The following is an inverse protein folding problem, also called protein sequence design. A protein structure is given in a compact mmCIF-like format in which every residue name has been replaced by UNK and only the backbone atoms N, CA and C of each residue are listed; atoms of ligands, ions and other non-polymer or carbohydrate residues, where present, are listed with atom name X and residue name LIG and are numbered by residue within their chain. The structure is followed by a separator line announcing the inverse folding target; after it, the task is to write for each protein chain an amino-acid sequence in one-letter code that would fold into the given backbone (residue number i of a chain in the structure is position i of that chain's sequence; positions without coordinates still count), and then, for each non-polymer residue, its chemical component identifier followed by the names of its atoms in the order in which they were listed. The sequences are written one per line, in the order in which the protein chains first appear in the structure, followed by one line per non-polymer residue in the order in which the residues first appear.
data_IF_785826240252
#
_entry.id   IF_785826240252
#
_cell.length_a   1.000
_cell.length_b   1.000
_cell.length_c   1.000
_cell.angle_alpha   90.00
_cell.angle_beta   90.00
_cell.angle_gamma   90.00
#
_symmetry.space_group_name_H-M   'P 1'
#
loop_
_entity.id
_entity.type
_entity.pdbx_description
1 polymer ?
#
# COMPACT_ATOMS: atom_id res chain seq x y z
N UNK A 1 -0.86 -4.85 1.42
CA UNK A 1 -0.10 -3.42 1.52
C UNK A 1 0.83 -3.71 2.41
N UNK A 2 0.56 -3.57 3.66
CA UNK A 2 1.19 -3.96 5.16
C UNK A 2 1.86 -4.52 5.32
N UNK A 3 1.62 -5.91 5.43
CA UNK A 3 2.24 -6.72 5.51
C UNK A 3 3.74 -6.85 4.63
N UNK A 4 3.88 -6.26 3.54
CA UNK A 4 5.06 -6.37 2.81
C UNK A 4 5.84 -4.77 3.06
N UNK A 5 4.83 -4.01 4.05
CA UNK A 5 5.62 -2.60 4.63
C UNK A 5 6.52 -3.16 5.45
N UNK A 6 5.72 -3.94 6.55
CA UNK A 6 6.23 -4.47 7.65
C UNK A 6 7.36 -5.83 7.40
N UNK A 7 7.53 -6.26 6.29
CA UNK A 7 8.71 -7.40 5.70
C UNK A 7 9.57 -6.41 5.38
N UNK A 8 9.50 -5.39 4.56
CA UNK A 8 10.45 -4.77 4.24
C UNK A 8 11.50 -3.52 5.34
N UNK A 9 10.64 -3.62 6.34
CA UNK A 9 11.39 -2.80 7.51
C UNK A 9 12.19 -3.97 8.36
N UNK A 10 11.55 -5.02 8.41
CA UNK A 10 11.98 -5.99 9.47
C UNK A 10 13.29 -6.67 9.05
N UNK A 11 13.57 -6.93 7.30
CA UNK A 11 14.45 -7.26 6.60
C UNK A 11 15.49 -6.22 6.67
N UNK A 12 15.32 -4.81 6.72
CA UNK A 12 15.95 -4.01 6.74
C UNK A 12 16.78 -4.08 7.95
N UNK A 13 15.93 -4.28 8.99
CA UNK A 13 16.82 -4.42 10.45
C UNK A 13 17.42 -5.53 10.79
N UNK A 14 17.09 -6.58 10.23
CA UNK A 14 17.80 -8.06 10.33
C UNK A 14 19.16 -7.76 9.58
N UNK A 15 19.38 -7.07 8.18
CA UNK A 15 20.00 -7.17 7.14
C UNK A 15 21.14 -6.27 8.27
N UNK A 16 20.88 -5.13 8.79
CA UNK A 16 21.41 -4.12 9.68
C UNK A 16 22.33 -4.78 10.71
N UNK A 17 21.65 -5.29 11.17
CA UNK A 17 22.23 -5.87 12.50
C UNK A 17 23.20 -6.98 12.32
N UNK A 18 22.66 -7.94 11.32
CA UNK A 18 23.66 -9.12 10.29
C UNK A 18 25.15 -8.91 9.97
N UNK A 19 24.49 -7.25 9.06
CA UNK A 19 26.13 -6.59 9.20
C UNK A 19 27.22 -6.50 10.12
N UNK A 20 26.65 -5.92 10.95
CA UNK A 20 27.17 -5.07 11.99
C UNK A 20 27.36 -6.25 13.06
N UNK A 21 27.29 -7.39 13.28
CA UNK A 21 27.35 -8.71 14.23
C UNK A 21 28.87 -9.28 14.31
N UNK A 22 29.39 -9.53 13.17
CA UNK A 22 31.21 -9.57 13.35
C UNK A 22 31.95 -8.52 13.83
N UNK A 23 31.68 -7.14 13.31
CA UNK A 23 32.32 -5.80 13.66
C UNK A 23 32.05 -5.74 15.13
N UNK A 24 31.17 -6.49 15.77
CA UNK A 24 30.69 -6.00 16.90
C UNK A 24 31.53 -7.36 17.78
N UNK A 25 31.44 -8.21 17.34
CA UNK A 25 31.91 -9.62 17.79
C UNK A 25 33.57 -9.62 18.29
N UNK A 26 33.83 -8.77 16.80
CA UNK A 26 35.88 -9.26 16.67
C UNK A 26 36.25 -7.79 17.14
N UNK A 27 34.96 -6.45 18.37
CA UNK A 27 35.24 -4.93 19.21
C UNK A 27 36.25 -4.17 17.92
N UNK A 28 35.68 -4.55 16.57
CA UNK A 28 36.10 -3.46 15.43
C UNK A 28 35.07 -2.35 15.03
N UNK A 29 35.64 -1.38 14.58
CA UNK A 29 34.35 -0.52 13.87
C UNK A 29 33.59 -1.32 12.77
N UNK A 30 32.10 -0.89 12.82
CA UNK A 30 31.50 -1.93 11.84
C UNK A 30 31.59 -0.42 10.51
N UNK A 31 31.18 -0.61 9.38
CA UNK A 31 30.69 -0.45 8.57
C UNK A 31 29.48 1.22 8.57
N UNK A 32 29.85 2.38 8.50
CA UNK A 32 29.05 3.27 8.46
C UNK A 32 27.32 3.37 7.64
N UNK A 33 27.06 2.32 7.96
CA UNK A 33 25.78 1.96 7.09
C UNK A 33 24.77 2.66 7.37
N UNK A 34 24.19 3.11 8.93
CA UNK A 34 23.59 4.20 9.23
C UNK A 34 23.85 5.45 8.77
N UNK A 35 24.32 5.64 8.91
CA UNK A 35 25.08 6.94 8.28
C UNK A 35 24.80 7.05 6.50
N UNK A 36 24.49 6.32 5.73
CA UNK A 36 24.30 6.23 4.49
C UNK A 36 22.28 6.23 4.82
N UNK A 37 21.92 5.60 5.70
CA UNK A 37 20.47 5.32 5.71
C UNK A 37 19.61 6.45 6.34
N UNK A 38 19.98 6.79 7.13
CA UNK A 38 19.50 7.66 8.03
C UNK A 38 19.40 9.53 7.44
N UNK A 39 18.51 9.82 7.98
CA UNK A 39 18.41 11.54 7.21
C UNK A 39 18.59 12.77 8.24
N UNK A 40 19.18 13.69 7.77
CA UNK A 40 19.76 14.58 8.40
C UNK A 40 19.08 16.08 8.36
N UNK A 41 19.20 16.90 9.43
CA UNK A 41 18.89 18.11 9.47
C UNK A 41 20.07 19.41 8.64
N UNK A 42 21.38 18.74 8.55
CA UNK A 42 21.99 19.65 7.47
C UNK A 42 22.50 19.48 6.05
N UNK A 43 21.63 20.42 5.62
CA UNK A 43 21.89 20.60 3.78
C UNK A 43 22.40 20.06 2.95
N UNK A 44 23.74 20.61 3.84
CA UNK A 44 25.08 19.85 3.02
C UNK A 44 25.32 18.22 2.99
N UNK A 45 25.09 17.87 4.02
CA UNK A 45 24.46 16.34 4.10
C UNK A 45 23.56 15.98 3.14
N UNK A 46 23.10 16.62 3.16
CA UNK A 46 21.57 15.49 2.51
C UNK A 46 21.76 16.20 1.38
N UNK A 47 22.39 17.36 0.38
CA UNK A 47 22.26 17.30 -0.71
C UNK A 47 23.70 15.95 -1.31
N UNK A 48 24.25 15.73 -0.45
CA UNK A 48 25.28 14.45 -0.65
C UNK A 48 24.54 13.02 -0.72
N UNK A 49 23.73 12.90 0.13
CA UNK A 49 22.66 11.84 0.20
C UNK A 49 21.60 12.04 0.56
N UNK A 50 21.13 12.52 -0.84
CA UNK A 50 19.47 13.09 -1.54
C UNK A 50 18.56 11.85 -1.40
N UNK A 51 18.86 10.11 -1.09
CA UNK A 51 17.69 9.22 -0.95
C UNK A 51 17.55 9.14 0.79
N UNK A 52 17.97 9.69 1.11
CA UNK A 52 18.02 9.51 2.67
C UNK A 52 16.71 9.87 3.34
N UNK A 53 16.25 11.12 2.59
CA UNK A 53 14.56 10.98 3.06
C UNK A 53 13.49 10.42 2.54
N UNK A 54 13.92 8.86 1.99
CA UNK A 54 13.04 8.04 1.45
C UNK A 54 13.67 6.79 2.87
N UNK A 55 14.96 6.47 3.07
CA UNK A 55 15.66 5.14 3.70
C UNK A 55 15.32 5.43 5.00
N UNK A 56 15.12 6.67 5.32
CA UNK A 56 15.30 6.71 7.03
C UNK A 56 14.04 6.15 7.51
N UNK A 57 12.99 6.30 6.47
CA UNK A 57 11.39 5.26 6.84
C UNK A 57 11.80 4.04 7.36
N UNK A 58 12.47 3.30 6.25
CA UNK A 58 12.72 1.83 6.45
C UNK A 58 13.57 1.54 7.68
N UNK A 59 14.42 2.74 8.56
CA UNK A 59 15.87 2.08 8.89
C UNK A 59 15.32 2.02 10.30
N UNK A 60 15.65 0.91 11.25
CA UNK A 60 15.35 0.88 12.77
C UNK A 60 16.57 0.20 13.38
N UNK A 61 16.90 1.00 14.96
CA UNK A 61 17.96 0.33 15.51
C UNK A 61 17.66 -0.08 16.29
N UNK A 62 16.72 0.04 17.12
CA UNK A 62 16.42 -0.22 18.23
C UNK A 62 15.64 -1.50 18.38
N UNK A 63 15.59 -2.81 18.84
CA UNK A 63 14.44 -3.88 18.87
C UNK A 63 13.05 -2.95 19.24
N UNK A 64 12.57 -2.28 20.31
CA UNK A 64 11.28 -1.61 20.89
C UNK A 64 11.12 -0.87 20.09
N UNK A 65 12.12 0.14 19.08
CA UNK A 65 11.37 0.60 18.55
C UNK A 65 10.94 0.23 16.59
N UNK A 66 11.70 -0.50 15.86
CA UNK A 66 10.87 -1.46 15.54
C UNK A 66 9.71 -1.99 16.06
N UNK A 67 9.64 -2.58 17.03
CA UNK A 67 8.24 -3.25 17.48
C UNK A 67 7.12 -3.05 17.90
N UNK A 68 7.43 -1.49 18.54
CA UNK A 68 6.09 -0.55 18.14
C UNK A 68 5.85 -0.08 17.03
N UNK A 69 6.81 0.51 16.22
CA UNK A 69 6.28 1.15 14.59
C UNK A 69 5.39 -0.45 13.80
N UNK A 70 5.95 -1.67 14.04
CA UNK A 70 5.11 -2.68 13.46
C UNK A 70 4.11 -2.53 13.87
N UNK A 71 3.76 -2.89 14.98
CA UNK A 71 3.14 -3.58 15.73
C UNK A 71 1.94 -2.49 15.46
N UNK A 72 2.08 -1.02 15.53
CA UNK A 72 0.97 -0.23 15.44
C UNK A 72 0.65 0.09 13.71
N UNK A 73 1.96 0.05 12.96
CA UNK A 73 1.56 -0.36 10.85
C UNK A 73 0.96 -1.54 11.36
N UNK A 74 0.96 -2.27 11.79
CA UNK A 74 -0.17 -3.33 11.20
C UNK A 74 -1.04 -3.61 11.59
N UNK A 75 -1.66 -3.07 13.28
CA UNK A 75 -3.09 -2.58 13.85
C UNK A 75 -4.07 -1.34 12.66
N UNK A 76 -3.32 -0.51 12.76
CA UNK A 76 -3.90 0.98 12.49
C UNK A 76 -3.63 0.32 10.41
N UNK A 77 -2.67 0.12 10.50
CA UNK A 77 -2.11 -0.30 8.65
C UNK A 77 -3.79 -0.79 8.07
N UNK A 78 -3.88 -2.44 8.70
CA UNK A 78 -4.92 -3.03 8.18
C UNK A 78 -6.03 -2.39 8.23
N UNK A 79 -6.60 -1.76 9.48
CA UNK A 79 -7.76 -1.19 9.45
C UNK A 79 -7.68 -0.02 8.08
N UNK A 80 -7.11 0.70 8.15
CA UNK A 80 -6.61 1.28 6.78
C UNK A 80 -6.73 0.72 5.61
N UNK A 81 -5.92 -0.30 5.33
CA UNK A 81 -6.13 -1.04 4.33
C UNK A 81 -7.33 -1.31 3.40
N UNK A 82 -8.11 -2.19 4.73
CA UNK A 82 -9.70 -2.61 4.54
C UNK A 82 -10.45 -1.72 4.40
N UNK A 83 -10.36 -0.66 4.78
CA UNK A 83 -11.54 0.29 4.26
C UNK A 83 -11.51 1.24 3.14
N UNK A 84 -9.83 2.18 2.66
CA UNK A 84 -9.24 2.58 2.07
C UNK A 84 -8.44 1.78 0.70
N UNK A 85 -7.87 0.68 0.80
CA UNK A 85 -7.24 0.19 -0.02
C UNK A 85 -5.54 0.11 0.29
N UNK A 86 -5.12 -0.94 -0.23
CA UNK A 86 -3.71 -1.06 0.29
C UNK A 86 -2.80 0.13 -0.50
N UNK A 87 -2.76 1.07 -1.94
CA UNK A 87 -2.09 1.60 -2.34
C UNK A 87 -1.97 3.14 -2.05
N UNK A 88 -3.31 2.91 -0.87
CA UNK A 88 -3.41 4.66 -0.12
C UNK A 88 -2.72 4.12 1.02
N UNK A 89 -2.76 2.97 1.41
CA UNK A 89 -1.72 2.70 2.63
C UNK A 89 -0.28 3.09 2.39
N UNK A 90 0.23 2.53 1.29
CA UNK A 90 1.76 3.06 0.68
C UNK A 90 1.40 4.42 0.60
N UNK A 91 1.05 5.03 -0.60
CA UNK A 91 0.70 7.14 -0.70
C UNK A 91 1.00 7.51 1.01
N UNK A 92 0.36 7.13 1.94
CA UNK A 92 0.20 7.52 3.19
C UNK A 92 1.65 7.23 3.70
N UNK A 93 2.08 6.25 3.55
CA UNK A 93 3.15 5.94 4.56
C UNK A 93 4.78 6.64 4.34
N UNK A 94 4.46 7.11 2.28
CA UNK A 94 5.39 7.51 2.17
C UNK A 94 5.37 8.65 2.15
N UNK A 95 4.45 9.53 1.88
CA UNK A 95 4.04 11.00 1.67
C UNK A 95 3.82 11.72 3.41
N UNK A 96 3.73 10.74 4.21
CA UNK A 96 3.55 10.71 5.73
C UNK A 96 5.13 10.84 6.17
N UNK A 97 6.17 10.22 5.71
CA UNK A 97 7.29 10.00 6.03
C UNK A 97 8.27 11.55 5.59
N UNK A 98 7.99 11.42 4.13
CA UNK A 98 8.25 12.67 3.71
C UNK A 98 7.89 14.14 4.39
N UNK A 99 6.87 14.19 4.57
CA UNK A 99 5.97 15.10 5.29
C UNK A 99 7.08 15.46 6.89
N UNK A 100 7.19 14.36 7.24
CA UNK A 100 7.52 14.50 8.17
C UNK A 100 8.90 14.78 8.67
N UNK A 101 9.94 14.25 7.62
CA UNK A 101 10.98 14.58 7.22
C UNK A 101 11.12 16.42 6.94
N UNK A 102 9.88 16.85 6.27
CA UNK A 102 9.85 18.63 5.76
C UNK A 102 9.83 19.18 7.11
N UNK A 103 9.17 18.52 8.03
CA UNK A 103 8.71 19.30 8.96
C UNK A 103 9.97 19.59 10.06
N UNK A 104 10.52 18.29 10.08
CA UNK A 104 11.75 17.96 10.97
C UNK A 104 12.91 18.94 10.22
N UNK A 105 13.45 19.14 8.76
CA UNK A 105 13.92 20.02 8.85
C UNK A 105 13.96 21.13 8.35
N UNK A 106 13.38 21.66 8.22
CA UNK A 106 12.25 22.82 8.56
C UNK A 106 12.62 23.72 9.73
N UNK A 107 12.11 22.47 11.00
CA UNK A 107 12.34 22.84 12.03
C UNK A 107 14.06 23.28 12.86
N UNK A 108 14.55 22.05 12.23
CA UNK A 108 16.03 22.37 12.40
C UNK A 108 16.48 23.61 12.11
N UNK A 109 16.63 24.35 10.68
CA UNK A 109 17.30 24.71 10.34
C UNK A 109 16.34 26.40 10.20
N UNK A 110 15.20 26.40 10.58
CA UNK A 110 14.41 27.41 10.74
C UNK A 110 14.57 28.26 12.34
N UNK A 111 14.24 27.57 13.29
CA UNK A 111 13.78 27.44 15.14
C UNK A 111 15.39 27.75 15.42
N UNK A 112 15.82 28.71 16.62
CA UNK A 112 16.73 29.15 16.95
C UNK A 112 16.99 28.15 17.60
N UNK A 113 16.40 27.76 18.38
CA UNK A 113 16.56 26.41 19.77
C UNK A 113 17.29 25.12 19.28
N UNK A 114 17.36 25.17 17.91
CA UNK A 114 18.02 23.94 17.37
C UNK A 114 19.54 24.30 16.14
N UNK A 115 19.85 25.67 16.50
CA UNK A 115 20.60 26.65 15.49
C UNK A 115 22.39 25.42 16.05
N UNK A 116 21.93 25.17 16.81
CA UNK A 116 23.90 24.10 17.49
C UNK A 116 23.37 22.68 17.39
N UNK A 117 22.29 22.70 16.77
CA UNK A 117 22.45 20.88 16.74
C UNK A 117 22.07 20.77 15.06
N UNK A 118 22.11 21.43 14.19
CA UNK A 118 21.89 21.38 12.89
C UNK A 118 23.00 20.28 12.32
N UNK A 119 24.35 20.59 12.61
CA UNK A 119 25.29 19.50 12.38
C UNK A 119 25.27 18.11 12.30
N UNK A 120 24.78 17.58 13.57
CA UNK A 120 24.85 16.91 13.86
C UNK A 120 23.24 15.71 14.39
N UNK A 121 22.28 16.25 13.73
CA UNK A 121 20.90 15.53 14.48
C UNK A 121 20.44 14.61 13.32
N UNK A 122 19.91 13.87 13.55
CA UNK A 122 19.47 12.96 12.34
C UNK A 122 18.20 12.14 13.03
N UNK A 123 17.64 11.99 11.74
CA UNK A 123 16.07 10.94 12.32
C UNK A 123 16.26 10.09 11.40
N UNK A 124 15.83 8.13 11.78
CA UNK A 124 15.26 7.02 11.72
C UNK A 124 13.92 6.70 12.05
N UNK A 125 13.55 5.88 11.35
CA UNK A 125 12.41 5.30 11.76
C UNK A 125 11.06 5.51 11.12
N UNK A 126 10.20 4.33 11.13
CA UNK A 126 8.94 4.71 9.99
C UNK A 126 8.04 5.17 10.60
N UNK A 127 8.03 5.85 12.42
CA UNK A 127 7.30 6.06 13.02
C UNK A 127 6.40 7.67 12.48
N UNK A 128 6.91 8.40 11.60
CA UNK A 128 6.36 9.88 10.60
C UNK A 128 5.10 9.11 9.86
N UNK A 129 6.02 7.75 9.24
CA UNK A 129 5.04 7.29 8.38
C UNK A 129 4.02 6.50 8.81
N UNK A 130 4.13 5.97 10.29
CA UNK A 130 3.13 5.13 11.03
C UNK A 130 1.72 6.28 11.25
N UNK A 131 2.50 7.55 12.09
CA UNK A 131 1.84 8.07 12.55
C UNK A 131 0.87 9.09 11.08
N UNK A 132 1.10 9.20 10.22
CA UNK A 132 0.60 9.38 9.32
C UNK A 132 -0.50 8.62 8.85
N UNK A 133 -0.63 6.88 8.92
CA UNK A 133 -0.95 6.58 8.96
C UNK A 133 -2.66 6.48 9.48
N UNK A 134 -2.30 6.58 10.74
CA UNK A 134 -3.15 6.15 12.26
C UNK A 134 -4.17 7.14 11.99
N UNK A 135 -3.27 8.76 12.22
CA UNK A 135 -4.20 10.04 12.27
C UNK A 135 -5.15 9.80 10.91
N UNK A 136 -4.88 9.77 9.70
CA UNK A 136 -5.52 9.31 8.43
C UNK A 136 -6.67 9.26 8.61
N UNK A 137 -6.61 7.75 9.19
CA UNK A 137 -7.65 6.17 9.17
C UNK A 137 -8.59 6.99 10.38
N UNK A 138 -7.86 7.93 11.42
CA UNK A 138 -8.85 8.69 12.47
C UNK A 138 -9.55 9.59 11.74
N UNK A 139 -8.88 10.48 11.42
CA UNK A 139 -9.42 11.71 10.59
C UNK A 139 -10.39 11.42 9.62
N UNK A 140 -10.26 10.04 8.85
CA UNK A 140 -11.47 9.62 8.03
C UNK A 140 -12.81 9.07 8.55
N UNK A 141 -12.53 8.45 9.31
CA UNK A 141 -13.85 7.91 10.47
C UNK A 141 -13.52 7.91 11.25
N UNK A 142 -13.42 9.09 12.00
CA UNK A 142 -13.29 9.37 13.22
C UNK A 142 -14.09 8.89 14.75
N UNK A 143 -15.03 8.41 14.07
CA UNK A 143 -15.98 7.56 15.35
C UNK A 143 -15.77 6.03 15.01
N UNK A 144 -14.88 5.63 14.29
CA UNK A 144 -14.50 4.13 14.62
C UNK A 144 -13.78 3.84 15.90
N UNK A 145 -14.38 2.69 16.24
CA UNK A 145 -14.28 2.26 17.42
C UNK A 145 -13.25 0.97 17.40
N UNK A 146 -12.10 0.82 18.27
CA UNK A 146 -10.81 0.16 18.03
C UNK A 146 -10.89 -0.53 19.97
N UNK A 147 -11.18 -1.69 20.03
CA UNK A 147 -11.38 -2.42 21.18
C UNK A 147 -9.68 -2.72 21.60
N UNK A 148 -9.54 -1.81 22.66
CA UNK A 148 -7.81 -1.66 23.30
C UNK A 148 -8.12 -2.90 24.64
N UNK A 149 -6.71 -3.54 25.07
CA UNK A 149 -6.58 -4.76 26.09
C UNK A 149 -6.92 -4.30 27.16
N UNK A 150 -6.52 -2.75 27.64
CA UNK A 150 -6.54 -2.42 28.97
C UNK A 150 -7.97 -1.41 29.11
N UNK A 151 -7.95 -0.94 27.91
CA UNK A 151 -8.97 0.74 28.11
C UNK A 151 -10.31 0.57 27.60
N UNK A 152 -10.73 -1.32 27.37
CA UNK A 152 -12.18 -1.31 26.78
C UNK A 152 -12.32 -0.72 25.06
N UNK A 153 -13.19 -0.28 24.28
CA UNK A 153 -13.95 0.49 23.63
C UNK A 153 -13.75 1.79 23.67
N UNK A 154 -12.69 2.42 22.39
CA UNK A 154 -11.90 3.80 22.62
C UNK A 154 -11.92 4.28 20.92
N UNK A 155 -12.82 5.68 20.50
CA UNK A 155 -12.59 6.18 19.32
C UNK A 155 -11.32 6.41 18.98
N UNK A 156 -11.28 5.83 17.69
CA UNK A 156 -9.90 5.99 17.36
C UNK A 156 -9.28 7.30 17.26
N UNK A 157 -9.97 8.09 17.37
CA UNK A 157 -9.87 9.91 17.46
C UNK A 157 -9.75 10.35 18.26
N UNK A 158 -9.53 9.84 19.17
CA UNK A 158 -8.58 9.91 21.21
C UNK A 158 -7.75 9.67 21.05
N UNK A 159 -7.61 8.25 20.40
CA UNK A 159 -5.90 7.96 20.12
C UNK A 159 -5.07 8.38 19.55
N UNK A 160 -5.22 9.06 18.12
CA UNK A 160 -4.49 10.20 17.30
C UNK A 160 -4.98 11.38 18.29
N UNK A 161 -5.16 11.62 18.42
CA UNK A 161 -5.24 13.02 19.26
C UNK A 161 -4.24 12.51 20.77
N UNK A 162 -4.39 11.65 21.49
CA UNK A 162 -3.38 11.78 22.82
C UNK A 162 -1.89 11.43 21.92
N UNK A 163 -1.79 10.46 21.26
CA UNK A 163 -0.38 10.33 20.64
C UNK A 163 0.05 11.75 19.93
N UNK A 164 -0.82 12.59 19.14
CA UNK A 164 0.26 13.89 19.11
C UNK A 164 0.20 14.76 20.09
N UNK A 165 -0.65 14.82 21.03
CA UNK A 165 -0.68 15.47 22.42
C UNK A 165 0.96 15.47 22.93
N UNK A 166 1.24 13.71 22.85
CA UNK A 166 2.18 13.42 23.54
C UNK A 166 3.46 14.00 22.73
N UNK A 167 3.25 13.98 21.36
CA UNK A 167 4.47 14.40 20.46
C UNK A 167 5.11 15.66 20.50
N UNK A 168 3.46 16.42 20.69
CA UNK A 168 3.42 18.03 20.76
C UNK A 168 4.59 18.51 21.72
N UNK A 169 3.96 17.97 23.00
CA UNK A 169 4.52 18.19 24.78
C UNK A 169 6.37 17.33 24.48
N UNK A 170 6.43 16.35 23.81
CA UNK A 170 8.35 15.70 23.86
C UNK A 170 9.02 16.49 22.72
N UNK A 171 8.28 17.11 21.83
CA UNK A 171 9.14 18.50 20.79
C UNK A 171 10.00 19.22 21.89
N UNK A 172 9.33 19.36 23.28
CA UNK A 172 10.32 20.32 24.24
C UNK A 172 11.08 19.45 25.44
N UNK A 173 10.94 18.40 25.59
CA UNK A 173 10.75 17.24 26.95
C UNK A 173 11.72 16.31 26.46
N UNK A 174 12.01 15.92 24.96
CA UNK A 174 12.55 14.72 25.25
C UNK A 174 14.00 15.09 24.09
N UNK A 175 15.22 14.25 24.23
CA UNK A 175 16.36 14.63 24.06
C UNK A 175 16.25 14.14 22.27
N UNK A 176 14.57 13.66 21.76
CA UNK A 176 13.96 13.22 20.58
C UNK A 176 13.51 13.82 19.83
N UNK A 177 13.64 15.51 20.01
CA UNK A 177 12.67 16.55 19.53
C UNK A 177 12.72 16.53 17.61
N UNK A 178 13.88 16.01 17.40
CA UNK A 178 13.70 16.11 15.52
C UNK A 178 12.88 14.77 15.42
N UNK A 179 12.21 13.77 15.90
CA UNK A 179 11.65 12.46 15.90
C UNK A 179 10.33 12.82 16.00
N UNK A 180 10.10 13.52 17.16
CA UNK A 180 8.82 14.27 17.75
C UNK A 180 8.34 15.39 16.42
N UNK A 181 9.01 16.00 16.44
CA UNK A 181 8.87 17.28 14.67
C UNK A 181 7.98 16.27 13.79
N UNK A 182 8.85 15.11 13.39
CA UNK A 182 8.85 14.16 12.31
C UNK A 182 7.21 13.48 11.86
N UNK A 183 6.87 13.00 13.83
CA UNK A 183 5.50 12.63 13.80
C UNK A 183 4.51 13.71 13.82
N UNK A 184 4.73 15.13 14.00
CA UNK A 184 3.92 15.87 14.09
C UNK A 184 3.89 16.57 12.36
N UNK A 185 4.59 16.00 11.63
CA UNK A 185 4.64 16.25 10.29
C UNK A 185 3.65 15.36 9.70
N UNK A 186 4.49 13.96 10.09
CA UNK A 186 3.71 12.92 9.30
C UNK A 186 1.50 12.74 9.45
N UNK A 187 1.64 13.28 11.16
CA UNK A 187 0.55 13.48 11.48
C UNK A 187 -0.76 14.90 10.44
N UNK A 188 -0.16 15.43 10.78
CA UNK A 188 -0.56 17.04 9.82
C UNK A 188 -0.92 16.33 7.84
N UNK A 189 -0.36 15.44 7.33
CA UNK A 189 -0.10 15.19 6.41
C UNK A 189 -1.52 14.21 6.28
N UNK A 190 -1.10 13.17 6.96
CA UNK A 190 -2.39 12.14 7.28
C UNK A 190 -3.87 12.79 7.71
N UNK A 191 -4.14 13.79 7.83
CA UNK A 191 -5.17 14.47 8.40
C UNK A 191 -5.79 15.67 6.83
N UNK A 192 -4.66 15.86 6.89
CA UNK A 192 -5.15 16.86 5.61
C UNK A 192 -5.28 15.73 4.16
N UNK A 193 -4.28 14.77 4.05
CA UNK A 193 -4.65 13.63 3.17
C UNK A 193 -6.28 13.35 2.98
N UNK A 194 -6.54 13.03 4.24
CA UNK A 194 -7.56 12.00 4.49
C UNK A 194 -9.09 13.43 4.31
N UNK A 195 -8.35 14.45 5.00
CA UNK A 195 -9.70 15.59 4.80
C UNK A 195 -10.00 15.66 3.19
N UNK A 196 -8.88 15.69 2.20
CA UNK A 196 -8.99 15.49 0.93
C UNK A 196 -9.51 15.11 0.40
N UNK A 197 -9.39 13.44 0.68
CA UNK A 197 -9.95 12.33 0.33
C UNK A 197 -11.35 12.49 0.27
N UNK A 198 -11.65 13.19 1.44
CA UNK A 198 -12.93 13.30 1.78
C UNK A 198 -14.24 14.10 0.97
N UNK A 199 -12.98 14.99 0.54
CA UNK A 199 -13.87 15.77 -0.66
C UNK A 199 -13.84 15.66 -2.11
N UNK A 200 -13.18 14.23 -2.26
CA UNK A 200 -13.26 13.54 -3.29
C UNK A 200 -11.56 13.57 -4.49
N UNK A 201 -10.56 14.59 -3.60
CA UNK A 201 -9.12 14.33 -3.87
C UNK A 201 -8.36 13.53 -3.55
N UNK A 202 -7.58 12.39 -4.22
CA UNK A 202 -6.61 11.80 -3.86
C UNK A 202 -5.17 12.01 -3.83
N UNK A 203 -4.82 12.63 -2.85
CA UNK A 203 -3.10 12.88 -2.98
C UNK A 203 -2.39 11.73 -2.80
N UNK A 204 -3.05 10.43 -1.68
CA UNK A 204 -1.79 9.53 -1.67
C UNK A 204 -2.10 8.41 -2.98
N UNK A 205 -3.56 8.54 -3.24
CA UNK A 205 -3.08 7.46 -4.68
C UNK A 205 -2.46 8.40 -5.98
N UNK A 206 -2.67 9.39 -6.59
CA UNK A 206 -2.00 10.19 -7.01
C UNK A 206 -0.47 10.32 -7.15
N UNK A 207 0.16 10.12 -5.63
CA UNK A 207 1.34 10.24 -5.83
C UNK A 207 2.01 8.43 -6.55
N UNK A 208 1.45 7.59 -5.45
CA UNK A 208 1.67 6.24 -6.21
C UNK A 208 1.14 6.00 -7.73
N UNK A 209 0.06 6.59 -8.18
CA UNK A 209 0.02 6.56 -9.80
C UNK A 209 1.29 7.04 -10.62
N UNK A 210 1.48 8.47 -9.78
CA UNK A 210 2.79 8.91 -10.77
C UNK A 210 3.90 8.30 -10.70
N UNK A 211 4.47 7.47 -9.34
CA UNK A 211 5.62 6.36 -9.36
C UNK A 211 5.65 5.92 -10.13
N UNK A 212 4.33 4.83 -9.98
CA UNK A 212 4.38 3.82 -11.26
C UNK A 212 3.87 4.45 -12.79
N UNK A 213 3.75 5.23 -13.61
CA UNK A 213 3.60 5.53 -14.44
C UNK A 213 5.49 6.43 -14.95
N UNK A 214 5.92 6.61 -14.16
CA UNK A 214 7.24 6.96 -14.00
C UNK A 214 8.40 6.06 -13.75
N UNK A 215 8.20 4.29 -13.33
CA UNK A 215 8.96 3.44 -13.36
C UNK A 215 8.16 2.56 -14.95
N UNK A 216 7.01 2.30 -14.75
CA UNK A 216 6.30 2.35 -16.26
C UNK A 216 7.03 2.91 -17.16
N UNK A 217 7.78 4.35 -17.72
CA UNK A 217 8.30 4.80 -18.47
C UNK A 217 9.52 4.06 -18.67
N UNK A 218 10.40 3.67 -17.68
CA UNK A 218 11.45 2.98 -17.65
C UNK A 218 11.70 1.30 -18.10
N UNK A 219 10.71 0.70 -17.94
CA UNK A 219 10.38 -0.49 -17.94
C UNK A 219 9.70 -0.85 -19.85
N UNK A 220 10.74 -0.73 -20.97
CA UNK A 220 10.35 -0.95 -21.81
C UNK A 220 9.25 -2.29 -21.86
N UNK A 221 8.08 -1.55 -22.24
CA UNK A 221 7.07 -2.66 -22.48
C UNK A 221 7.19 -3.83 -23.46
N UNK A 222 7.92 -5.06 -22.98
CA UNK A 222 7.87 -6.29 -23.55
C UNK A 222 6.27 -6.71 -23.44
N UNK A 223 5.24 -5.47 -24.15
CA UNK A 223 3.40 -6.42 -24.31
C UNK A 223 3.90 -7.81 -24.66
N UNK A 224 2.89 -8.67 -24.12
CA UNK A 224 2.66 -10.07 -24.65
C UNK A 224 2.52 -9.66 -25.97
N UNK A 225 3.91 -10.73 -26.70
CA UNK A 225 3.68 -10.75 -27.83
C UNK A 225 2.38 -11.49 -27.84
N UNK A 226 0.97 -11.51 -28.49
CA UNK A 226 0.19 -11.92 -28.93
C UNK A 226 0.79 -12.68 -30.15
N UNK A 227 1.43 -13.55 -29.47
CA UNK A 227 1.43 -14.96 -30.44
C UNK A 227 0.22 -15.27 -31.78
N UNK A 228 0.31 -14.64 -32.53
CA UNK A 228 -1.26 -15.29 -33.41
C UNK A 228 -0.59 -16.72 -33.90
N UNK A 229 -0.94 -17.56 -33.22
CA UNK A 229 -0.93 -18.89 -33.64
C UNK A 229 -1.81 -18.69 -35.45
N UNK A 230 -1.08 -19.01 -35.75
CA UNK A 230 -1.80 -19.13 -37.62
C UNK A 230 -1.82 -20.47 -37.32
N UNK A 231 -2.85 -20.74 -36.63
CA UNK A 231 -3.59 -22.31 -36.69
C UNK A 231 -3.75 -22.19 -38.10
N UNK A 232 -3.12 -23.22 -39.09
CA UNK A 232 -3.05 -23.53 -40.49
C UNK A 232 -4.20 -24.35 -40.48
N UNK A 233 -5.58 -24.60 -40.10
CA UNK A 233 -6.17 -25.15 -40.37
C UNK A 233 -6.61 -25.67 -41.70
N UNK A 234 -5.85 -26.41 -42.50
CA UNK A 234 -6.18 -26.77 -44.09
C UNK A 234 -7.55 -27.43 -43.87
N UNK A 235 -9.09 -27.22 -43.68
CA UNK A 235 -10.12 -27.19 -43.98
C UNK A 235 -10.51 -25.76 -44.05
N UNK A 236 -11.43 -25.28 -44.77
CA UNK A 236 -11.90 -24.19 -45.28
C UNK A 236 -13.24 -24.66 -44.00
N UNK A 237 -12.85 -23.27 -43.39
CA UNK A 237 -13.89 -23.35 -42.37
C UNK A 237 -15.71 -22.85 -43.07
N UNK A 238 -16.19 -23.08 -42.19
CA UNK A 238 -17.93 -22.86 -42.47
C UNK A 238 -17.83 -21.22 -42.00
N UNK A 239 -18.31 -21.09 -43.13
CA UNK A 239 -18.16 -19.27 -42.76
C UNK A 239 -19.46 -19.24 -41.72
N UNK A 240 -19.56 -18.47 -41.29
CA UNK A 240 -20.12 -17.69 -39.91
C UNK A 240 -21.38 -17.43 -40.79
N UNK A 241 -21.92 -17.55 -41.98
CA UNK A 241 -23.01 -17.50 -42.52
C UNK A 241 -23.87 -18.90 -42.48
N UNK A 242 -22.98 -20.15 -42.51
CA UNK A 242 -23.36 -21.52 -42.61
C UNK A 242 -23.43 -22.11 -41.33
N UNK A 243 -22.68 -21.37 -40.21
CA UNK A 243 -22.46 -21.85 -38.83
C UNK A 243 -23.90 -21.29 -38.22
N UNK A 244 -24.37 -19.75 -38.42
CA UNK A 244 -25.78 -18.93 -38.06
C UNK A 244 -27.01 -19.84 -38.77
N UNK A 245 -26.99 -20.45 -39.59
CA UNK A 245 -27.81 -21.09 -41.03
C UNK A 245 -27.81 -22.75 -39.98
N UNK A 246 -27.08 -23.36 -39.81
CA UNK A 246 -27.34 -24.47 -38.84
C UNK A 246 -27.62 -24.17 -37.54
N UNK A 247 -27.58 -23.59 -36.84
CA UNK A 247 -28.01 -23.06 -35.73
C UNK A 247 -29.15 -22.29 -36.06
N UNK A 248 -30.06 -22.10 -36.33
CA UNK A 248 -31.31 -22.07 -36.79
C UNK A 248 -32.00 -22.72 -37.10
N UNK A 249 -31.67 -23.74 -38.33
CA UNK A 249 -32.01 -25.34 -38.61
C UNK A 249 -32.57 -26.01 -37.32
N UNK A 250 -31.26 -26.12 -36.20
CA UNK A 250 -31.15 -27.27 -34.94
C UNK A 250 -32.51 -26.19 -34.02
N UNK A 251 -32.44 -24.83 -34.15
CA UNK A 251 -33.35 -24.57 -33.31
C UNK A 251 -34.97 -24.93 -33.33
N UNK A 252 -35.05 -24.88 -35.04
CA UNK A 252 -36.38 -25.14 -36.12
C UNK A 252 -36.87 -26.30 -35.36
N UNK A 253 -35.77 -27.02 -35.42
CA UNK A 253 -35.90 -28.80 -35.22
C UNK A 253 -36.51 -28.80 -33.60
N UNK A 254 -35.92 -28.80 -32.98
CA UNK A 254 -36.26 -28.08 -30.98
C UNK A 254 -38.30 -27.29 -31.00
N UNK A 255 -37.87 -26.60 -31.64
CA UNK A 255 -39.32 -25.81 -31.65
C UNK A 255 -40.56 -26.63 -32.29
N UNK A 256 -40.31 -27.49 -33.38
CA UNK A 256 -41.33 -28.45 -33.81
C UNK A 256 -41.40 -29.43 -33.07
N UNK A 257 -40.13 -30.11 -32.13
CA UNK A 257 -40.63 -31.14 -31.32
C UNK A 257 -41.16 -30.78 -29.82
N UNK A 258 -40.93 -29.21 -29.39
CA UNK A 258 -41.81 -28.98 -28.53
C UNK A 258 -43.36 -28.56 -28.53
N UNK A 259 -43.83 -28.52 -29.84
CA UNK A 259 -44.98 -27.80 -30.28
C UNK A 259 -45.40 -29.43 -30.61
N UNK A 260 -45.01 -30.34 -30.70
CA UNK A 260 -45.22 -31.82 -31.01
C UNK A 260 -45.60 -32.28 -29.57
N UNK A 261 -44.81 -32.43 -28.45
CA UNK A 261 -44.99 -32.65 -27.49
C UNK A 261 -46.05 -31.66 -26.21
N UNK A 262 -46.53 -30.55 -26.79
CA UNK A 262 -47.49 -29.86 -26.68
C UNK A 262 -48.60 -30.55 -26.79
N UNK A 263 -48.94 -30.83 -27.74
CA UNK A 263 -50.17 -31.46 -28.89
C UNK A 263 -50.42 -32.74 -28.48
N UNK A 264 -49.15 -33.76 -28.25
CA UNK A 264 -49.52 -34.98 -28.40
C UNK A 264 -49.01 -35.90 -26.93
N UNK A 265 -48.25 -35.07 -26.53
CA UNK A 265 -47.57 -35.74 -25.27
C UNK A 265 -46.27 -36.01 -25.66
N UNK A 266 -45.46 -36.35 -24.34
CA UNK A 266 -43.94 -36.46 -24.48
C UNK A 266 -43.67 -38.01 -24.89
N UNK A 267 -44.69 -39.30 -24.74
CA UNK A 267 -44.66 -40.44 -25.41
C UNK A 267 -44.50 -40.57 -26.84
N UNK A 268 -45.10 -39.44 -27.91
CA UNK A 268 -45.73 -39.37 -29.01
C UNK A 268 -44.45 -39.35 -29.82
N UNK A 269 -43.49 -38.97 -29.20
CA UNK A 269 -41.93 -39.07 -29.66
C UNK A 269 -41.33 -40.06 -30.34
N UNK A 270 -40.62 -40.05 -31.53
CA UNK A 270 -39.46 -41.11 -31.84
C UNK A 270 -38.22 -40.68 -31.28
N UNK A 271 -37.71 -42.33 -31.08
CA UNK A 271 -36.07 -42.22 -30.36
C UNK A 271 -35.28 -41.13 -30.69
N UNK A 272 -35.50 -40.72 -31.77
CA UNK A 272 -34.15 -39.73 -32.55
C UNK A 272 -34.98 -38.47 -32.16
N UNK A 273 -36.35 -38.15 -32.04
CA UNK A 273 -36.46 -37.22 -31.39
C UNK A 273 -36.28 -36.76 -29.92
N UNK A 274 -36.33 -37.36 -28.74
CA UNK A 274 -35.57 -37.75 -28.03
C UNK A 274 -34.45 -37.63 -27.67
N UNK A 275 -33.81 -37.96 -28.50
CA UNK A 275 -32.11 -38.15 -28.61
C UNK A 275 -31.68 -36.30 -29.15
N UNK A 276 -32.69 -35.73 -29.69
CA UNK A 276 -32.30 -34.21 -30.32
C UNK A 276 -32.06 -33.60 -28.78
N UNK A 277 -33.75 -33.62 -28.46
CA UNK A 277 -34.09 -33.07 -27.36
C UNK A 277 -33.06 -33.04 -26.22
N UNK A 278 -32.33 -34.23 -26.13
CA UNK A 278 -31.66 -34.49 -24.73
C UNK A 278 -30.36 -34.20 -24.85
N UNK A 279 -29.65 -33.69 -25.87
CA UNK A 279 -28.59 -32.73 -26.56
C UNK A 279 -28.49 -31.84 -26.76
N UNK A 280 -30.01 -31.06 -26.56
CA UNK A 280 -30.19 -29.75 -26.86
C UNK A 280 -29.80 -29.28 -25.14
N UNK A 281 -30.20 -30.20 -23.76
CA UNK A 281 -30.37 -29.66 -22.71
C UNK A 281 -28.78 -29.99 -22.04
N UNK A 282 -27.87 -30.25 -22.85
CA UNK A 282 -26.54 -30.30 -22.01
C UNK A 282 -25.94 -28.81 -22.86
#
# INVERSE_FOLDING_TARGET
MVIRLVLVNATVFVALHLINLPFWAMRQPGPDILGWLWSFSDLGALLRKPWTPVTYMFTHWGFSHIFFNMLLLWFMGRLFEDLLGGRRVLGNYLLGGLSGFALYLIGYNLLPVYADEVGGSTIHGASASVMAVLVGIAAYRPDLEVRLLLFGTVRLKWIALVLFLIDLVSVQTSPNSGGHLAHIGGALYGYLASMRLRQGSDWSLSFVNGIEKLFSFFRRDRGPRMRVEKRYTGKRGRSDADFNAAKRDQQARIDAILDKISRSGYDSLSKEEKDVLFKAGK
#
